data_IF_969307515332
#
_entry.id   IF_969307515332
#
_cell.length_a   1.000
_cell.length_b   1.000
_cell.length_c   1.000
_cell.angle_alpha   90.00
_cell.angle_beta   90.00
_cell.angle_gamma   90.00
#
_symmetry.space_group_name_H-M   'P 1'
#
loop_
_entity.id
_entity.type
_entity.pdbx_description
1 polymer ?
#
# COMPACT_ATOMS: atom_id res chain seq x y z
N UNK A 1 -1.64 -43.63 -5.82
CA UNK A 1 -2.39 -43.34 -6.94
C UNK A 1 -2.37 -41.95 -7.09
N UNK A 2 -1.58 -41.22 -7.40
CA UNK A 2 -1.66 -39.44 -7.52
C UNK A 2 -2.30 -39.58 -8.78
N UNK A 3 -3.74 -38.87 -8.19
CA UNK A 3 -4.46 -38.52 -9.17
C UNK A 3 -4.07 -36.71 -10.04
N UNK A 4 -3.38 -37.33 -11.38
CA UNK A 4 -3.25 -35.85 -12.05
C UNK A 4 -4.02 -34.98 -11.92
N UNK A 5 -3.28 -34.17 -11.20
CA UNK A 5 -4.12 -32.48 -11.45
C UNK A 5 -4.36 -31.79 -12.60
N UNK A 6 -5.57 -31.89 -13.47
CA UNK A 6 -5.85 -31.31 -14.19
C UNK A 6 -5.92 -29.70 -14.02
N UNK A 7 -5.11 -29.29 -15.39
CA UNK A 7 -4.94 -27.85 -15.37
C UNK A 7 -6.26 -26.84 -14.96
N UNK A 8 -6.68 -26.24 -14.08
CA UNK A 8 -7.48 -25.47 -13.78
C UNK A 8 -7.27 -24.00 -14.15
N UNK A 9 -7.40 -23.48 -15.49
CA UNK A 9 -6.81 -22.20 -16.27
C UNK A 9 -7.81 -21.12 -15.72
N UNK A 10 -8.91 -21.68 -15.45
CA UNK A 10 -9.83 -20.13 -14.57
C UNK A 10 -9.11 -20.18 -13.00
N UNK A 11 -9.22 -20.98 -12.13
CA UNK A 11 -8.39 -20.21 -11.08
C UNK A 11 -6.88 -19.87 -11.02
N UNK A 12 -6.25 -20.01 -11.95
CA UNK A 12 -5.00 -18.91 -12.57
C UNK A 12 -5.15 -18.18 -13.25
N UNK A 13 -6.39 -17.79 -13.80
CA UNK A 13 -6.78 -16.35 -14.39
C UNK A 13 -7.61 -15.83 -13.21
N UNK A 14 -7.89 -16.12 -12.33
CA UNK A 14 -8.00 -15.41 -10.91
C UNK A 14 -7.08 -14.93 -10.10
N UNK A 15 -6.00 -15.92 -10.29
CA UNK A 15 -4.93 -15.45 -9.40
C UNK A 15 -3.65 -14.21 -9.82
N UNK A 16 -4.18 -14.26 -11.57
CA UNK A 16 -3.74 -13.24 -12.56
C UNK A 16 -4.48 -11.69 -12.38
N UNK A 17 -5.63 -12.31 -12.28
CA UNK A 17 -6.31 -10.80 -12.15
C UNK A 17 -6.10 -10.03 -10.54
N UNK A 18 -5.73 -10.96 -9.52
CA UNK A 18 -5.22 -10.10 -8.63
C UNK A 18 -4.02 -9.76 -8.51
N UNK A 19 -2.92 -10.35 -9.08
CA UNK A 19 -1.50 -9.88 -9.58
C UNK A 19 -1.51 -8.18 -10.38
N UNK A 20 -2.91 -8.27 -11.26
CA UNK A 20 -3.16 -6.87 -11.85
C UNK A 20 -3.63 -6.07 -11.10
N UNK A 21 -4.23 -6.25 -10.16
CA UNK A 21 -5.30 -5.19 -8.96
C UNK A 21 -3.52 -5.04 -7.94
N UNK A 22 -3.30 -5.77 -7.69
CA UNK A 22 -1.72 -5.63 -6.86
C UNK A 22 -0.99 -4.68 -7.69
N UNK A 23 -0.46 -4.81 -9.32
CA UNK A 23 0.36 -3.80 -9.96
C UNK A 23 -0.77 -2.21 -10.04
N UNK A 24 -1.58 -2.49 -10.16
CA UNK A 24 -2.53 -1.17 -10.06
C UNK A 24 -1.93 -0.24 -8.84
N UNK A 25 -2.45 -0.95 -7.59
CA UNK A 25 -2.27 -0.30 -6.47
C UNK A 25 -0.38 0.24 -6.28
N UNK A 26 0.48 -0.57 -6.83
CA UNK A 26 1.55 -0.16 -6.69
C UNK A 26 2.01 0.75 -8.24
N UNK A 27 1.10 1.44 -8.77
CA UNK A 27 1.57 1.94 -9.78
C UNK A 27 1.06 3.62 -8.98
N UNK A 28 -0.69 2.92 -8.77
CA UNK A 28 -1.34 4.63 -7.67
C UNK A 28 -0.17 5.26 -6.39
N UNK A 29 0.33 4.20 -5.96
CA UNK A 29 1.35 4.29 -5.18
C UNK A 29 2.11 5.50 -5.45
N UNK A 30 3.38 4.92 -6.38
CA UNK A 30 4.31 5.71 -6.61
C UNK A 30 3.95 7.11 -7.56
N UNK A 31 2.98 6.93 -8.15
CA UNK A 31 2.46 8.08 -8.33
C UNK A 31 1.92 9.68 -7.53
N UNK A 32 1.49 8.21 -6.02
CA UNK A 32 1.20 9.51 -4.95
C UNK A 32 2.77 9.73 -4.53
N UNK A 33 3.34 9.06 -4.11
CA UNK A 33 5.21 9.50 -4.09
C UNK A 33 5.73 10.29 -4.91
N UNK A 34 5.30 10.43 -6.08
CA UNK A 34 6.15 11.47 -6.44
C UNK A 34 5.04 12.96 -6.49
N UNK A 35 3.65 12.99 -6.36
CA UNK A 35 2.98 13.86 -5.52
C UNK A 35 3.53 14.63 -4.38
N UNK A 36 3.94 13.32 -3.27
CA UNK A 36 4.05 14.30 -2.07
C UNK A 36 5.80 15.05 -2.11
N UNK A 37 6.62 14.49 -3.09
CA UNK A 37 8.18 14.86 -3.03
C UNK A 37 7.60 16.40 -3.73
N UNK A 38 6.79 16.01 -5.02
CA UNK A 38 6.63 17.39 -5.37
C UNK A 38 6.04 18.67 -4.85
N UNK A 39 4.98 18.38 -3.78
CA UNK A 39 4.39 19.30 -2.54
C UNK A 39 5.29 19.20 -1.73
N UNK A 40 6.16 18.48 -1.35
CA UNK A 40 7.34 18.96 -0.45
C UNK A 40 8.12 20.15 -0.52
N UNK A 41 8.82 19.67 -2.16
CA UNK A 41 9.63 20.69 -2.91
C UNK A 41 9.02 22.25 -2.83
N UNK A 42 8.14 22.03 -3.54
CA UNK A 42 7.51 23.46 -4.06
C UNK A 42 7.16 24.38 -2.61
N UNK A 43 6.19 23.86 -1.76
CA UNK A 43 6.68 24.55 -0.37
C UNK A 43 7.70 25.07 0.47
N UNK A 44 8.80 23.92 0.62
CA UNK A 44 10.05 23.91 1.54
C UNK A 44 10.89 25.24 0.12
N UNK A 45 10.24 25.36 -0.85
CA UNK A 45 11.25 26.65 -2.01
C UNK A 45 10.71 28.20 -1.57
N UNK A 46 9.44 27.61 -1.02
CA UNK A 46 8.86 29.02 -0.44
C UNK A 46 8.54 29.42 0.46
N UNK A 47 9.23 28.61 1.61
CA UNK A 47 8.62 28.31 3.27
C UNK A 47 9.06 29.94 3.79
N UNK A 48 10.21 30.09 2.70
CA UNK A 48 10.35 31.38 3.59
C UNK A 48 9.84 32.99 2.89
N UNK A 49 9.01 32.61 2.33
CA UNK A 49 7.79 33.70 1.48
C UNK A 49 6.67 33.41 2.55
N UNK A 50 6.24 32.61 2.77
CA UNK A 50 5.30 32.20 3.59
C UNK A 50 5.01 32.08 4.98
N UNK A 51 6.41 31.65 5.71
CA UNK A 51 6.91 32.24 7.50
C UNK A 51 7.16 33.73 7.53
N UNK A 52 6.95 34.64 6.28
CA UNK A 52 7.51 36.03 6.78
C UNK A 52 5.97 36.69 7.36
N UNK A 53 6.19 37.16 8.09
CA UNK A 53 5.47 38.14 8.94
C UNK A 53 4.86 39.56 8.72
N UNK A 54 3.52 39.56 7.84
CA UNK A 54 3.06 40.78 7.22
C UNK A 54 2.90 41.64 7.90
N UNK A 55 1.94 41.25 8.93
CA UNK A 55 1.48 42.49 10.14
C UNK A 55 2.07 41.85 11.36
N UNK A 56 2.77 42.69 12.22
CA UNK A 56 2.76 42.47 13.70
C UNK A 56 1.84 43.77 14.32
N UNK A 57 1.05 43.35 15.02
CA UNK A 57 0.60 43.98 15.67
C UNK A 57 -0.14 43.85 17.11
N UNK A 58 -1.63 44.39 17.69
CA UNK A 58 -1.85 44.42 18.74
C UNK A 58 -3.02 44.89 18.97
N UNK A 59 -4.07 43.29 19.32
CA UNK A 59 -5.87 44.12 18.75
C UNK A 59 -6.14 44.14 20.38
N UNK A 60 -7.51 44.59 19.96
CA UNK A 60 -8.69 45.40 20.65
C UNK A 60 -8.29 45.50 22.19
N UNK A 61 -8.07 43.38 22.46
CA UNK A 61 -7.36 43.15 24.11
C UNK A 61 -6.09 43.22 24.13
N UNK A 62 -5.13 44.56 23.44
CA UNK A 62 -3.81 44.45 24.26
C UNK A 62 -2.89 42.87 23.26
N UNK A 63 -3.77 41.70 22.84
CA UNK A 63 -2.47 40.94 22.77
C UNK A 63 -1.77 41.02 21.35
N UNK A 64 -0.99 40.17 21.42
CA UNK A 64 0.21 40.65 20.61
C UNK A 64 -0.77 39.72 19.37
N UNK A 65 -0.70 39.92 18.02
CA UNK A 65 -1.11 39.16 17.14
C UNK A 65 -0.56 39.59 15.56
N UNK A 66 -0.28 38.23 14.97
CA UNK A 66 0.96 37.95 13.63
C UNK A 66 0.00 37.74 12.75
N UNK A 67 0.31 38.49 11.49
CA UNK A 67 -0.60 38.33 10.55
C UNK A 67 0.35 37.46 9.75
N UNK A 68 0.19 36.11 9.21
CA UNK A 68 0.63 35.41 8.38
C UNK A 68 -0.03 35.75 6.72
N UNK A 69 1.54 35.39 5.58
CA UNK A 69 0.91 35.24 4.43
C UNK A 69 0.25 33.95 4.05
N UNK A 70 -1.30 33.94 3.41
CA UNK A 70 -1.75 32.55 3.09
C UNK A 70 -0.97 32.22 1.35
N UNK A 71 -1.07 31.37 0.89
CA UNK A 71 -0.31 31.47 -0.38
C UNK A 71 -2.04 31.69 -1.41
N UNK A 72 -3.15 31.54 -1.31
CA UNK A 72 -4.21 32.10 -1.75
C UNK A 72 -4.64 33.26 -0.88
N UNK A 73 -5.51 34.35 -1.27
CA UNK A 73 -6.03 35.55 -0.77
C UNK A 73 -7.49 34.82 -0.84
N UNK A 74 -7.83 34.77 0.44
CA UNK A 74 -9.48 34.01 1.14
C UNK A 74 -10.67 35.12 0.70
N UNK A 75 -9.98 36.41 0.71
CA UNK A 75 -10.98 37.17 0.38
C UNK A 75 -11.44 37.08 -1.38
N UNK A 76 -10.64 36.66 -2.04
CA UNK A 76 -11.23 36.15 -3.25
C UNK A 76 -12.33 35.30 -3.47
N UNK A 77 -13.15 35.61 -4.24
CA UNK A 77 -14.37 34.89 -4.57
C UNK A 77 -14.52 33.59 -4.71
N UNK A 78 -13.45 33.25 -5.74
CA UNK A 78 -12.39 32.06 -6.62
C UNK A 78 -11.69 31.20 -5.66
N UNK A 79 -11.60 31.90 -4.31
CA UNK A 79 -10.30 30.98 -3.55
C UNK A 79 -11.38 30.61 -2.32
N UNK A 80 -11.75 29.03 -2.58
CA UNK A 80 -11.90 28.07 -1.91
C UNK A 80 -11.21 27.52 -0.90
N UNK A 81 -10.99 27.81 0.77
CA UNK A 81 -10.22 27.39 1.41
C UNK A 81 -10.83 25.92 1.93
N UNK A 82 -9.79 24.78 1.38
CA UNK A 82 -9.87 23.38 2.05
C UNK A 82 -9.35 23.18 3.18
N UNK A 83 -8.42 23.49 3.22
CA UNK A 83 -7.53 22.89 4.50
C UNK A 83 -6.73 23.93 5.29
N UNK A 84 -6.26 24.67 6.14
CA UNK A 84 -5.48 25.53 6.92
C UNK A 84 -4.50 24.42 8.04
N UNK A 85 -3.33 24.57 7.36
CA UNK A 85 -2.06 23.85 8.02
C UNK A 85 -0.86 25.13 7.71
N UNK A 86 -0.17 24.51 9.34
CA UNK A 86 1.30 25.04 9.27
C UNK A 86 2.52 24.66 8.08
N UNK A 87 3.36 25.39 7.30
CA UNK A 87 3.82 25.30 6.13
C UNK A 87 4.77 23.80 6.71
N UNK A 88 5.43 23.64 8.11
CA UNK A 88 6.09 22.87 8.35
C UNK A 88 5.77 21.29 8.51
N UNK A 89 4.41 21.46 9.03
CA UNK A 89 3.26 20.51 9.26
C UNK A 89 2.77 19.87 7.88
N UNK A 90 2.67 20.71 7.25
CA UNK A 90 2.70 20.30 5.75
C UNK A 90 3.80 19.50 4.90
N UNK A 91 5.47 20.18 5.10
CA UNK A 91 6.54 19.72 4.70
C UNK A 91 6.54 18.24 5.62
N UNK A 92 6.18 17.99 6.52
CA UNK A 92 6.56 17.31 7.38
C UNK A 92 5.56 15.91 6.73
N UNK A 93 4.54 15.88 6.80
CA UNK A 93 3.52 15.20 6.16
C UNK A 93 3.89 14.58 4.34
N UNK A 94 4.45 15.14 3.74
CA UNK A 94 4.93 15.15 2.56
C UNK A 94 6.73 14.60 2.48
N UNK A 95 7.02 14.77 3.46
CA UNK A 95 8.51 14.22 3.25
C UNK A 95 8.60 12.76 3.13
N UNK A 96 9.91 12.26 2.71
CA UNK A 96 9.85 10.58 2.95
C UNK A 96 9.58 10.05 4.20
N UNK A 97 8.44 9.21 3.81
CA UNK A 97 8.41 8.42 5.28
C UNK A 97 6.99 9.19 6.23
N UNK A 98 7.14 10.59 5.43
CA UNK A 98 5.85 11.46 6.47
C UNK A 98 4.46 10.90 6.17
N UNK A 99 3.79 11.14 7.00
CA UNK A 99 2.03 11.06 7.16
C UNK A 99 1.57 10.49 6.16
N UNK A 100 1.41 11.06 5.33
CA UNK A 100 0.47 11.01 3.76
C UNK A 100 1.07 9.82 3.14
N UNK A 101 2.89 9.52 3.15
CA UNK A 101 3.09 8.39 2.52
C UNK A 101 2.92 6.92 3.58
N UNK A 102 2.89 7.38 5.01
CA UNK A 102 2.18 6.12 5.81
C UNK A 102 0.58 5.97 6.10
N UNK A 103 0.17 6.85 5.32
CA UNK A 103 -1.19 6.65 5.59
C UNK A 103 -1.65 5.97 4.55
N UNK A 104 -1.36 6.11 3.34
CA UNK A 104 -1.69 5.91 2.29
C UNK A 104 -0.61 4.35 1.67
N UNK A 105 -0.28 3.96 2.39
CA UNK A 105 1.10 2.57 2.83
C UNK A 105 0.45 1.82 3.24
N UNK A 106 -0.77 1.84 4.80
CA UNK A 106 -1.17 1.38 5.84
C UNK A 106 -2.98 1.28 4.67
N UNK A 107 -3.36 1.55 3.66
CA UNK A 107 -4.45 1.55 3.37
C UNK A 107 -4.26 0.54 2.01
N UNK A 108 -3.12 0.63 1.76
CA UNK A 108 -2.89 -0.49 0.51
C UNK A 108 -2.93 -1.43 0.77
N UNK A 109 -2.55 -2.00 2.07
CA UNK A 109 -2.43 -3.32 2.55
C UNK A 109 -3.50 -4.07 2.86
N UNK A 110 -4.56 -2.61 3.48
CA UNK A 110 -5.75 -2.99 3.72
C UNK A 110 -6.63 -2.97 2.63
N UNK A 111 -6.47 -2.20 2.08
CA UNK A 111 -7.11 -3.15 0.37
C UNK A 111 -6.42 -4.06 -0.12
N UNK A 112 -5.38 -4.35 -0.20
CA UNK A 112 -4.77 -5.67 -1.14
C UNK A 112 -5.40 -6.66 -0.12
N UNK A 113 -5.54 -7.13 1.52
CA UNK A 113 -6.24 -7.87 2.35
C UNK A 113 -7.90 -7.65 1.57
N UNK A 114 -8.27 -6.74 2.03
CA UNK A 114 -9.62 -6.95 2.02
C UNK A 114 -10.42 -7.35 0.79
N UNK A 115 -9.89 -7.31 -0.63
CA UNK A 115 -9.69 -7.58 -1.63
C UNK A 115 -9.67 -8.82 -1.86
N UNK A 116 -8.54 -9.29 -1.47
CA UNK A 116 -7.78 -10.94 -1.31
C UNK A 116 -9.30 -11.46 -0.98
N UNK A 117 -9.68 -11.65 0.72
CA UNK A 117 -10.60 -12.05 1.56
C UNK A 117 -11.64 -12.01 1.09
N UNK A 118 -12.70 -11.04 0.57
CA UNK A 118 -13.78 -11.19 0.23
C UNK A 118 -14.13 -11.28 -1.48
N UNK A 119 -13.49 -11.53 -2.09
CA UNK A 119 -13.38 -11.52 -3.47
C UNK A 119 -12.77 -13.09 -4.15
N UNK A 120 -11.01 -12.49 -4.04
CA UNK A 120 -10.75 -13.22 -4.48
C UNK A 120 -10.51 -14.83 -4.40
N UNK A 121 -10.05 -14.73 -2.57
CA UNK A 121 -10.34 -16.30 -2.25
C UNK A 121 -11.34 -17.15 -2.60
N UNK A 122 -12.32 -16.50 -1.99
CA UNK A 122 -13.90 -17.17 -2.48
C UNK A 122 -14.06 -17.94 -4.19
N UNK A 123 -13.80 -16.78 -4.62
CA UNK A 123 -13.52 -17.72 -6.33
C UNK A 123 -12.80 -18.47 -6.44
N UNK A 124 -11.36 -18.62 -5.87
CA UNK A 124 -10.48 -19.35 -6.47
C UNK A 124 -10.80 -20.81 -5.39
N UNK A 125 -11.11 -21.09 -4.46
CA UNK A 125 -12.59 -21.84 -3.54
C UNK A 125 -13.01 -22.55 -4.49
N UNK A 126 -14.11 -21.63 -5.05
CA UNK A 126 -15.32 -21.78 -5.97
C UNK A 126 -15.08 -23.12 -6.99
N UNK A 127 -14.05 -22.12 -7.82
CA UNK A 127 -13.09 -22.70 -9.27
C UNK A 127 -12.46 -23.80 -9.12
N UNK A 128 -11.63 -24.11 -7.86
CA UNK A 128 -11.06 -25.25 -7.28
C UNK A 128 -11.67 -26.13 -7.20
N UNK A 129 -13.03 -25.96 -6.60
CA UNK A 129 -14.02 -27.00 -6.03
C UNK A 129 -13.54 -26.75 -4.62
N UNK A 130 -12.94 -26.52 -3.52
CA UNK A 130 -12.45 -26.80 -2.47
C UNK A 130 -13.19 -25.67 -1.23
N UNK A 131 -12.91 -26.17 0.20
CA UNK A 131 -13.64 -25.34 0.76
C UNK A 131 -12.49 -24.02 1.13
N UNK A 132 -13.08 -23.25 0.96
CA UNK A 132 -12.76 -22.09 1.35
C UNK A 132 -11.66 -22.20 2.42
N UNK A 133 -11.45 -22.82 3.27
CA UNK A 133 -10.15 -22.99 3.84
C UNK A 133 -8.90 -23.46 3.92
N UNK A 134 -8.99 -24.42 2.62
CA UNK A 134 -8.29 -24.98 2.00
C UNK A 134 -7.51 -23.97 0.87
N UNK A 135 -8.09 -22.99 0.68
CA UNK A 135 -7.49 -21.31 -0.24
C UNK A 135 -6.40 -20.88 1.01
N UNK A 136 -4.83 -21.34 0.90
CA UNK A 136 -4.10 -20.76 2.03
C UNK A 136 -2.89 -19.75 1.42
N UNK A 137 -2.69 -18.76 1.67
CA UNK A 137 -1.76 -17.89 1.70
C UNK A 137 -1.06 -17.28 2.85
N UNK A 138 0.13 -17.45 2.80
CA UNK A 138 1.08 -16.91 4.43
C UNK A 138 0.90 -15.94 4.39
N UNK A 139 1.15 -15.08 3.10
CA UNK A 139 1.80 -13.31 2.90
C UNK A 139 -0.38 -13.11 3.37
N UNK A 140 -1.10 -13.86 2.90
CA UNK A 140 -2.17 -12.44 3.23
C UNK A 140 -2.85 -13.04 4.88
N UNK A 141 -2.23 -14.37 5.26
CA UNK A 141 -2.03 -14.76 7.12
C UNK A 141 -1.22 -13.37 7.50
N UNK A 142 0.15 -13.21 7.14
CA UNK A 142 0.55 -12.08 7.32
C UNK A 142 0.12 -10.37 7.66
N UNK A 143 -0.61 -10.46 6.15
CA UNK A 143 -1.13 -9.29 5.73
C UNK A 143 -2.33 -8.54 6.77
N UNK A 144 -3.62 -9.96 6.75
CA UNK A 144 -4.36 -9.81 7.75
C UNK A 144 -4.10 -9.72 9.60
N UNK A 145 -3.18 -9.43 9.83
CA UNK A 145 -2.02 -9.56 11.33
C UNK A 145 -1.54 -7.66 10.55
N UNK A 146 -1.22 -7.19 9.99
CA UNK A 146 -0.67 -6.27 9.69
C UNK A 146 -1.71 -5.21 9.91
N UNK A 147 -3.11 -5.51 8.91
CA UNK A 147 -4.78 -4.99 9.12
C UNK A 147 -5.01 -4.61 10.43
N UNK A 148 -4.85 -5.86 11.17
CA UNK A 148 -5.50 -5.74 12.13
C UNK A 148 -4.31 -5.13 13.17
N UNK A 149 -3.26 -4.77 13.31
CA UNK A 149 -2.82 -3.75 13.75
C UNK A 149 -3.15 -2.15 13.00
N UNK A 150 -2.75 -2.07 11.91
CA UNK A 150 -3.09 -0.59 11.83
C UNK A 150 -4.67 0.00 12.23
N UNK A 151 -5.58 -1.08 11.97
CA UNK A 151 -6.83 -0.99 12.44
C UNK A 151 -7.80 -0.78 13.77
N UNK A 152 -7.02 -1.03 14.44
CA UNK A 152 -7.52 -1.65 15.71
C UNK A 152 -6.09 -1.56 16.97
N UNK A 153 -5.10 -1.30 16.51
CA UNK A 153 -3.61 -1.32 17.65
C UNK A 153 -3.17 0.09 17.23
N UNK A 154 -4.08 0.81 16.82
CA UNK A 154 -2.93 2.51 15.79
C UNK A 154 -1.45 2.23 14.88
N UNK A 155 -1.93 1.07 14.42
CA UNK A 155 -0.69 0.90 13.61
C UNK A 155 0.76 0.30 14.81
N UNK A 156 0.18 -0.04 15.88
CA UNK A 156 1.24 -0.50 16.79
C UNK A 156 1.52 -2.42 16.73
N UNK A 157 2.60 -2.46 16.42
CA UNK A 157 2.78 -4.37 16.09
C UNK A 157 3.40 -4.78 17.22
N UNK A 158 2.89 -5.51 18.28
CA UNK A 158 2.94 -6.21 19.71
C UNK A 158 3.98 -7.37 19.20
N UNK A 159 4.72 -8.07 20.18
CA UNK A 159 5.51 -8.76 20.49
C UNK A 159 4.49 -10.36 20.28
N UNK A 160 3.35 -10.44 20.35
CA UNK A 160 2.62 -11.59 20.40
C UNK A 160 2.17 -11.56 18.70
N UNK A 161 2.01 -10.43 18.50
CA UNK A 161 1.38 -10.66 17.24
C UNK A 161 2.40 -10.62 15.62
N UNK A 162 3.59 -9.96 16.02
CA UNK A 162 5.05 -9.75 15.52
C UNK A 162 5.34 -11.55 15.54
N UNK A 163 5.19 -12.17 16.45
CA UNK A 163 5.52 -13.69 16.18
C UNK A 163 4.76 -14.55 15.89
N UNK A 164 4.12 -14.30 15.17
CA UNK A 164 2.46 -14.93 14.35
C UNK A 164 2.54 -14.79 13.17
N UNK A 165 3.92 -13.20 12.12
CA UNK A 165 4.39 -13.05 11.10
C UNK A 165 5.21 -13.92 10.93
N UNK A 166 5.12 -14.94 9.24
CA UNK A 166 5.74 -15.62 8.86
C UNK A 166 6.96 -15.91 8.03
N UNK A 167 6.46 -14.34 6.68
CA UNK A 167 6.09 -14.39 5.64
C UNK A 167 7.09 -12.73 5.41
N UNK A 168 6.53 -11.78 6.28
CA UNK A 168 6.68 -10.44 6.27
C UNK A 168 7.26 -10.17 7.90
N UNK A 169 7.77 -10.66 8.28
CA UNK A 169 8.65 -10.84 9.92
C UNK A 169 10.05 -9.95 9.84
N UNK A 170 10.78 -10.13 8.74
CA UNK A 170 12.08 -9.40 8.74
C UNK A 170 11.47 -8.05 7.78
N UNK A 171 10.63 -7.65 7.78
CA UNK A 171 10.41 -6.22 7.10
C UNK A 171 10.13 -5.03 8.81
N UNK A 172 9.57 -5.41 9.61
CA UNK A 172 9.35 -4.66 10.44
C UNK A 172 9.71 -5.39 11.68
N UNK A 173 10.10 -4.15 13.02
CA UNK A 173 10.40 -4.54 14.33
C UNK A 173 9.30 -4.64 15.15
N UNK A 174 9.76 -5.39 16.18
CA UNK A 174 8.75 -5.73 16.85
C UNK A 174 8.80 -5.12 18.21
N UNK A 175 7.57 -4.78 18.63
CA UNK A 175 6.92 -3.57 19.96
C UNK A 175 7.29 -2.23 19.63
N UNK A 176 6.95 -2.28 18.22
CA UNK A 176 7.30 -0.49 17.49
C UNK A 176 5.42 -0.67 16.53
N UNK A 177 5.73 0.72 16.34
CA UNK A 177 4.54 1.04 15.63
C UNK A 177 5.22 1.14 14.10
N UNK A 178 3.95 0.65 13.42
CA UNK A 178 4.23 -0.19 11.81
C UNK A 178 4.62 1.65 11.02
N UNK A 179 5.85 1.66 10.82
CA UNK A 179 6.00 2.15 9.79
C UNK A 179 6.37 1.63 8.51
N UNK A 180 5.42 2.27 7.47
CA UNK A 180 5.95 1.05 6.52
C UNK A 180 6.03 2.00 5.04
N UNK A 181 7.43 2.02 4.79
CA UNK A 181 8.31 3.02 4.08
C UNK A 181 8.38 2.37 2.52
N UNK A 182 8.79 2.87 1.53
CA UNK A 182 8.93 2.31 0.17
C UNK A 182 9.04 0.83 -0.02
N UNK A 183 10.52 0.84 0.66
CA UNK A 183 10.87 -0.62 0.49
C UNK A 183 10.11 -1.63 1.31
N UNK A 184 9.51 -1.46 2.43
CA UNK A 184 8.61 -2.13 3.09
C UNK A 184 7.82 -2.72 1.89
N UNK A 185 7.04 -1.88 1.53
CA UNK A 185 5.12 -2.08 0.55
C UNK A 185 6.04 -2.94 -0.67
N UNK A 186 7.33 -2.16 -1.39
CA UNK A 186 7.62 -2.91 -2.56
C UNK A 186 7.97 -4.52 -1.91
N UNK A 187 8.33 -5.03 -1.12
CA UNK A 187 8.50 -6.14 -0.31
C UNK A 187 7.07 -7.08 -0.29
N UNK A 188 6.77 -6.48 0.17
CA UNK A 188 4.82 -6.56 0.22
C UNK A 188 4.79 -6.92 -0.84
N UNK A 189 4.85 -6.16 -2.05
CA UNK A 189 3.93 -6.61 -2.97
C UNK A 189 5.03 -7.63 -4.19
N UNK A 190 6.07 -7.62 -3.80
CA UNK A 190 6.24 -8.80 -4.55
C UNK A 190 6.30 -10.08 -3.95
N UNK A 191 6.57 -10.12 -2.61
CA UNK A 191 5.99 -11.48 -1.61
C UNK A 191 4.72 -12.00 -2.57
N UNK A 192 3.42 -11.18 -2.25
CA UNK A 192 1.97 -11.14 -2.94
C UNK A 192 2.06 -11.63 -4.30
N UNK A 193 2.35 -10.99 -5.20
CA UNK A 193 2.56 -11.50 -6.63
C UNK A 193 3.60 -12.77 -6.65
N UNK A 194 4.44 -13.40 -5.64
CA UNK A 194 5.09 -14.79 -5.51
C UNK A 194 3.92 -15.68 -5.10
N UNK A 195 3.75 -15.31 -4.23
CA UNK A 195 2.64 -15.98 -3.83
C UNK A 195 1.65 -16.60 -4.85
N UNK A 196 1.05 -15.54 -5.51
CA UNK A 196 -0.29 -15.93 -6.40
C UNK A 196 0.71 -16.52 -7.63
N UNK A 197 1.94 -16.21 -7.83
CA UNK A 197 2.31 -17.27 -8.78
C UNK A 197 2.60 -18.70 -8.33
N UNK A 198 2.68 -18.82 -7.41
CA UNK A 198 2.74 -20.16 -6.54
C UNK A 198 1.29 -20.93 -6.91
N UNK A 199 0.34 -20.20 -6.56
CA UNK A 199 -0.81 -20.45 -6.61
C UNK A 199 -1.69 -20.81 -8.35
N UNK A 200 -0.87 -19.88 -9.09
CA UNK A 200 -1.18 -20.25 -10.66
C UNK A 200 -0.49 -21.23 -11.04
N UNK A 201 1.31 -22.18 -10.19
CA UNK A 201 1.74 -23.07 -10.48
C UNK A 201 0.92 -24.20 -10.42
N UNK A 202 0.29 -23.94 -9.03
CA UNK A 202 -0.13 -24.99 -8.60
C UNK A 202 -1.27 -25.68 -9.36
N UNK A 203 -2.27 -24.50 -9.53
CA UNK A 203 -3.27 -24.40 -10.46
C UNK A 203 -3.04 -25.43 -12.25
N UNK A 204 -2.13 -25.18 -12.35
CA UNK A 204 -1.75 -25.08 -13.87
C UNK A 204 -0.97 -26.96 -13.83
N UNK A 205 -1.42 -27.25 -12.69
CA UNK A 205 0.09 -29.08 -12.51
C UNK A 205 1.13 -28.51 -12.73
N UNK A 206 1.84 -27.10 -12.87
CA UNK A 206 3.01 -26.49 -13.55
C UNK A 206 4.11 -27.14 -12.45
N UNK A 207 4.20 -27.29 -10.85
CA UNK A 207 4.84 -27.36 -10.02
C UNK A 207 6.12 -28.45 -9.97
N UNK A 208 5.35 -29.47 -10.72
CA UNK A 208 6.17 -30.74 -10.58
C UNK A 208 7.25 -30.98 -11.84
N UNK A 209 6.89 -29.73 -12.65
CA UNK A 209 7.60 -29.84 -14.11
C UNK A 209 8.44 -28.12 -14.22
N UNK A 210 8.22 -27.13 -13.37
CA UNK A 210 8.52 -25.88 -13.15
C UNK A 210 10.18 -26.11 -13.17
N UNK A 211 10.61 -25.76 -14.21
CA UNK A 211 12.59 -25.64 -13.79
C UNK A 211 13.04 -24.87 -12.91
N UNK A 212 12.77 -24.15 -11.58
CA UNK A 212 12.54 -23.39 -10.95
C UNK A 212 11.87 -23.20 -9.32
N UNK A 213 12.85 -23.03 -8.36
CA UNK A 213 11.96 -22.83 -7.55
C UNK A 213 11.25 -21.74 -7.28
N UNK A 214 10.35 -21.87 -6.48
CA UNK A 214 9.31 -20.56 -6.90
C UNK A 214 9.56 -19.01 -6.12
N UNK A 215 10.68 -19.82 -4.65
CA UNK A 215 11.38 -19.12 -3.83
C UNK A 215 12.41 -18.06 -4.33
N UNK A 216 12.80 -18.58 -5.87
CA UNK A 216 13.75 -17.89 -7.06
C UNK A 216 13.17 -17.13 -7.87
N UNK A 217 11.63 -16.83 -7.55
CA UNK A 217 11.24 -15.91 -9.04
C UNK A 217 11.45 -13.92 -8.05
N UNK A 218 12.91 -13.48 -8.87
CA UNK A 218 13.03 -12.17 -8.48
C UNK A 218 12.06 -10.91 -9.02
N UNK A 219 10.94 -11.58 -9.73
CA UNK A 219 10.30 -10.35 -10.21
C UNK A 219 8.96 -11.36 -11.23
N UNK A 220 7.52 -11.51 -10.52
CA UNK A 220 6.81 -11.80 -11.49
C UNK A 220 5.97 -10.85 -12.85
N UNK A 221 6.34 -10.00 -13.36
CA UNK A 221 6.48 -8.76 -14.18
C UNK A 221 5.38 -9.78 -15.26
N UNK A 222 4.09 -10.74 -15.19
CA UNK A 222 3.20 -10.60 -16.05
C UNK A 222 2.49 -9.59 -16.75
N UNK A 223 2.90 -9.25 -17.33
CA UNK A 223 2.12 -8.28 -18.60
C UNK A 223 2.12 -9.30 -19.71
N UNK A 224 0.70 -9.86 -19.94
CA UNK A 224 0.10 -10.54 -21.05
C UNK A 224 0.18 -8.88 -22.17
N UNK A 225 0.78 -9.88 -23.48
CA UNK A 225 0.59 -8.52 -24.32
C UNK A 225 -0.80 -8.90 -24.76
N UNK A 226 -1.96 -7.83 -24.89
CA UNK A 226 -3.07 -7.99 -26.00
C UNK A 226 -2.82 -7.99 -26.80
N UNK A 227 -2.77 -9.30 -27.52
CA UNK A 227 -2.79 -9.34 -28.79
C UNK A 227 -3.50 -8.01 -30.04
N UNK A 228 -3.15 -7.20 -30.58
CA UNK A 228 -4.34 -6.39 -31.34
C UNK A 228 -5.46 -7.48 -32.39
N UNK A 229 -6.31 -7.10 -32.07
CA UNK A 229 -7.96 -7.37 -32.48
C UNK A 229 -7.72 -8.38 -34.19
N UNK A 230 -7.67 -9.24 -34.11
CA UNK A 230 -8.49 -10.37 -35.34
C UNK A 230 -9.65 -10.03 -35.20
#
# INVERSE_FOLDING_TARGET
MTKAIQPNEEAAAIAQEFIDFVNAQCGAYMDALAGYAGHHTKVERQVHRILRPTKTGFNEAAQKVVVWTSYEDPSQPDVILDRITRANDYMAANAPGGSNEQQHARSIVIFIYAYWELEIRQRLADSMQVKLNMVQSDVMGDLRILRNAILHKKAFLHADDFGKLTVTQDLFPSEQRLHIGYEDLQQIFVRVKRDCARIILECLGAMESAPFDVSQLTGVALQRSRKPGS
#
